data_IF_509297443407
#
_entry.id   IF_509297443407
#
_cell.length_a   1.000
_cell.length_b   1.000
_cell.length_c   1.000
_cell.angle_alpha   90.00
_cell.angle_beta   90.00
_cell.angle_gamma   90.00
#
_symmetry.space_group_name_H-M   'P 1'
#
loop_
_entity.id
_entity.type
_entity.pdbx_description
1 polymer ?
#
# COMPACT_ATOMS: atom_id res chain seq x y z
N UNK A 1 24.38 -3.80 -26.60
CA UNK A 1 24.32 -2.92 -25.38
C UNK A 1 23.47 -2.68 -25.01
N UNK A 2 22.71 -3.94 -24.22
CA UNK A 2 21.25 -3.51 -23.53
C UNK A 2 21.75 -2.96 -22.44
N UNK A 3 21.10 -1.39 -22.66
CA UNK A 3 21.38 -0.55 -21.50
C UNK A 3 20.43 -1.21 -20.04
N UNK A 4 20.77 -1.62 -19.44
CA UNK A 4 20.59 -1.75 -18.08
C UNK A 4 20.36 -0.44 -17.59
N UNK A 5 18.81 -0.16 -17.49
CA UNK A 5 18.57 0.79 -16.72
C UNK A 5 18.53 0.35 -15.45
N UNK A 6 19.40 0.33 -14.27
CA UNK A 6 19.28 0.87 -13.44
C UNK A 6 18.22 1.53 -13.21
N UNK A 7 16.80 1.35 -12.96
CA UNK A 7 16.27 2.33 -12.54
C UNK A 7 16.40 2.74 -11.01
N UNK A 8 16.60 3.64 -10.08
CA UNK A 8 17.03 3.87 -8.86
C UNK A 8 15.18 3.07 -7.98
N UNK A 9 15.38 1.94 -7.03
CA UNK A 9 14.58 0.99 -6.31
C UNK A 9 13.45 2.25 -5.97
N UNK A 10 12.90 2.96 -6.11
CA UNK A 10 12.34 4.32 -5.64
C UNK A 10 11.26 3.37 -5.10
N UNK A 11 11.02 3.23 -3.57
CA UNK A 11 10.05 2.53 -2.67
C UNK A 11 8.93 3.42 -3.43
N UNK A 12 8.14 2.71 -3.82
CA UNK A 12 6.49 2.98 -4.34
C UNK A 12 5.09 3.70 -2.68
N UNK A 13 4.67 4.90 -2.57
CA UNK A 13 4.02 4.95 -1.77
C UNK A 13 2.87 4.46 -1.96
N UNK A 14 1.97 3.43 -1.12
CA UNK A 14 0.68 3.01 -0.93
C UNK A 14 0.01 3.90 0.11
N UNK A 15 -1.08 4.35 -0.44
CA UNK A 15 -1.92 4.60 0.83
C UNK A 15 -2.80 3.42 1.08
N UNK A 16 -3.14 3.34 2.91
CA UNK A 16 -3.80 2.43 3.14
C UNK A 16 -5.08 2.73 4.08
N UNK A 17 -6.21 2.02 3.45
CA UNK A 17 -7.41 2.37 4.01
C UNK A 17 -7.75 1.09 4.85
N UNK A 18 -7.75 1.33 6.41
CA UNK A 18 -7.87 0.12 7.22
C UNK A 18 -9.16 0.51 7.81
N UNK A 19 -10.33 -0.06 7.39
CA UNK A 19 -11.58 0.13 8.75
C UNK A 19 -11.99 -0.91 9.34
N UNK A 20 -12.32 -0.89 10.55
CA UNK A 20 -11.77 -1.61 11.74
C UNK A 20 -13.98 -2.25 11.41
N UNK A 21 -13.60 -3.89 11.36
CA UNK A 21 -15.16 -4.02 11.21
C UNK A 21 -15.94 -4.12 12.43
N UNK A 22 -15.72 -3.38 13.67
CA UNK A 22 -16.17 -3.35 14.95
C UNK A 22 -17.03 -2.11 14.88
N UNK A 23 -16.75 -1.41 13.78
CA UNK A 23 -17.56 0.04 13.39
C UNK A 23 -16.64 1.06 14.20
N UNK A 24 -15.15 1.07 14.22
CA UNK A 24 -14.47 1.92 15.02
C UNK A 24 -14.15 3.10 13.66
N UNK A 25 -13.07 4.13 14.15
CA UNK A 25 -12.46 5.08 13.27
C UNK A 25 -11.46 3.89 12.00
N UNK A 26 -12.04 4.92 10.87
CA UNK A 26 -10.87 4.53 9.77
C UNK A 26 -9.48 4.76 10.60
N UNK A 27 -8.56 3.76 10.19
CA UNK A 27 -6.75 4.27 9.90
C UNK A 27 -6.66 4.67 8.38
N UNK A 28 -6.00 5.70 8.33
CA UNK A 28 -4.98 5.93 7.21
C UNK A 28 -3.70 5.88 7.31
N UNK A 29 -2.82 5.31 6.91
CA UNK A 29 -1.70 4.79 6.58
C UNK A 29 -0.77 4.80 5.68
N UNK A 30 0.18 4.91 5.60
CA UNK A 30 1.14 4.81 4.03
C UNK A 30 2.69 3.57 4.47
N UNK A 31 2.25 2.90 3.25
CA UNK A 31 3.14 1.74 3.43
C UNK A 31 4.18 1.97 2.22
N UNK A 32 5.29 1.97 2.26
CA UNK A 32 6.29 2.20 1.25
C UNK A 32 6.82 0.43 0.44
N UNK A 33 6.17 0.04 -0.59
CA UNK A 33 6.58 -1.27 -1.47
C UNK A 33 7.16 -1.17 -2.53
N UNK A 34 7.15 -2.30 -3.34
CA UNK A 34 8.19 -1.96 -4.88
C UNK A 34 6.73 -1.87 -5.68
N UNK A 35 5.46 -2.76 -5.17
CA UNK A 35 4.35 -3.15 -5.97
C UNK A 35 3.20 -3.00 -4.89
N UNK A 36 1.92 -3.35 -5.41
CA UNK A 36 1.20 -3.37 -5.05
C UNK A 36 1.15 -4.95 -4.17
N UNK A 37 0.97 -5.68 -4.99
CA UNK A 37 1.32 -7.03 -3.84
C UNK A 37 2.07 -7.23 -2.25
N UNK A 38 2.97 -6.52 -2.93
CA UNK A 38 3.64 -6.33 -1.60
C UNK A 38 2.96 -5.47 -0.77
N UNK A 39 2.67 -4.31 -1.26
CA UNK A 39 2.09 -3.24 -0.48
C UNK A 39 0.66 -4.05 0.23
N UNK A 40 0.00 -5.06 -0.38
CA UNK A 40 -1.12 -5.72 0.27
C UNK A 40 -0.73 -7.09 1.17
N UNK A 41 0.55 -7.34 0.93
CA UNK A 41 1.06 -8.74 1.86
C UNK A 41 1.34 -8.02 3.08
N UNK A 42 1.80 -6.59 3.21
CA UNK A 42 2.14 -5.90 4.26
C UNK A 42 0.83 -4.99 4.70
N UNK A 43 0.15 -4.88 4.01
CA UNK A 43 -1.09 -4.44 4.34
C UNK A 43 -2.06 -5.39 5.60
N UNK A 44 -2.09 -6.69 5.00
CA UNK A 44 -2.50 -7.60 5.40
C UNK A 44 -2.08 -8.10 7.03
N UNK A 45 -0.19 -8.39 7.13
CA UNK A 45 0.28 -8.42 8.07
C UNK A 45 -0.25 -6.86 9.42
N UNK A 46 -0.55 -6.24 9.22
CA UNK A 46 -0.44 -4.85 10.21
C UNK A 46 -2.17 -4.96 10.43
N UNK A 47 -2.64 -4.90 9.23
CA UNK A 47 -4.60 -4.96 9.30
C UNK A 47 -5.11 -6.09 8.67
N UNK A 48 -5.26 -6.86 9.87
CA UNK A 48 -6.02 -8.79 9.15
C UNK A 48 -7.39 -8.70 8.91
N UNK A 49 -7.44 -9.20 7.53
CA UNK A 49 -8.94 -9.31 7.20
C UNK A 49 -10.24 -9.64 8.06
N UNK A 50 -9.50 -10.43 8.82
CA UNK A 50 -10.83 -10.90 9.53
C UNK A 50 -11.82 -9.53 10.75
N UNK A 51 -10.85 -8.25 10.79
CA UNK A 51 -10.78 -7.56 11.81
C UNK A 51 -10.84 -6.13 11.20
N UNK A 52 -10.26 -5.78 10.15
CA UNK A 52 -10.43 -4.81 9.25
C UNK A 52 -11.07 -4.95 7.98
N UNK A 53 -11.77 -3.82 7.06
CA UNK A 53 -11.80 -4.14 5.69
C UNK A 53 -10.66 -3.14 5.69
N UNK A 54 -9.48 -3.82 4.20
CA UNK A 54 -8.88 -2.68 3.88
C UNK A 54 -8.66 -2.94 2.50
N UNK A 55 -8.69 -1.51 1.85
CA UNK A 55 -8.28 -0.80 0.72
C UNK A 55 -7.15 -0.26 0.64
N UNK A 56 -6.14 -0.55 -0.21
CA UNK A 56 -4.78 -0.47 -0.87
C UNK A 56 -4.99 0.71 -1.94
N UNK A 57 -4.39 1.62 -2.14
CA UNK A 57 -4.49 2.86 -3.30
C UNK A 57 -3.04 2.98 -3.73
N UNK A 58 -2.53 3.10 -4.62
CA UNK A 58 -1.14 4.03 -5.21
C UNK A 58 -1.08 5.06 -5.07
N UNK A 59 -0.04 5.47 -3.69
CA UNK A 59 -0.31 6.97 -4.15
C UNK A 59 1.29 7.12 -5.23
N UNK A 60 0.34 7.24 -6.38
CA UNK A 60 0.93 7.79 -7.22
C UNK A 60 0.68 9.58 -7.24
N UNK A 61 1.50 10.56 -7.55
CA UNK A 61 1.50 11.69 -7.20
C UNK A 61 0.95 12.21 -8.83
N UNK A 62 0.39 11.19 -9.38
CA UNK A 62 0.16 11.98 -10.76
C UNK A 62 -1.78 11.44 -11.14
N UNK A 63 -1.99 12.33 -10.56
CA UNK A 63 -3.57 12.90 -10.70
C UNK A 63 -3.41 14.40 -11.71
N UNK A 64 -3.32 14.29 -12.82
CA UNK A 64 -2.99 15.24 -13.55
C UNK A 64 -4.18 15.05 -14.64
#
# INVERSE_FOLDING_TARGET
>A
MHEQRSTPYQPVLYLVYASPLDGGSVIEDAIAAVDEDEAYEKARILYPQDRFNVTVYLQSADDD
#
